data_IF_425322931968
#
_entry.id   IF_425322931968
#
_cell.length_a   1.000
_cell.length_b   1.000
_cell.length_c   1.000
_cell.angle_alpha   90.00
_cell.angle_beta   90.00
_cell.angle_gamma   90.00
#
_symmetry.space_group_name_H-M   'P 1'
#
loop_
_entity.id
_entity.type
_entity.pdbx_description
1 polymer ?
#
# COMPACT_ATOMS: atom_id res chain seq x y z
N UNK A 1 5.60 -19.26 -32.51
CA UNK A 1 4.31 -19.27 -31.79
C UNK A 1 4.81 -19.12 -30.60
N UNK A 2 4.54 -17.51 -30.30
CA UNK A 2 4.49 -16.32 -28.76
C UNK A 2 3.27 -16.55 -28.52
N UNK A 3 3.15 -16.84 -26.91
CA UNK A 3 1.80 -17.22 -26.54
C UNK A 3 1.54 -15.30 -25.80
N UNK A 4 0.65 -15.28 -26.34
CA UNK A 4 0.34 -13.75 -25.70
C UNK A 4 -0.41 -13.61 -24.25
N UNK A 5 -0.13 -13.87 -23.68
CA UNK A 5 -0.77 -13.87 -22.14
C UNK A 5 -1.28 -12.63 -21.35
N UNK A 6 -1.50 -12.21 -22.35
CA UNK A 6 -2.60 -10.94 -21.38
C UNK A 6 -4.03 -11.33 -21.39
N UNK A 7 -4.39 -12.30 -20.81
CA UNK A 7 -5.64 -12.21 -20.64
C UNK A 7 -6.06 -11.69 -19.76
N UNK A 8 -6.90 -10.36 -19.85
CA UNK A 8 -7.20 -10.05 -18.95
C UNK A 8 -8.53 -10.61 -17.90
N UNK A 9 -7.72 -10.39 -17.09
CA UNK A 9 -8.78 -10.63 -15.89
C UNK A 9 -9.63 -9.37 -15.20
N UNK A 10 -10.92 -9.83 -16.35
CA UNK A 10 -12.07 -8.73 -15.93
C UNK A 10 -12.83 -9.86 -15.19
N UNK A 11 -13.24 -9.54 -13.68
CA UNK A 11 -14.17 -9.80 -12.73
C UNK A 11 -14.62 -9.06 -11.67
N UNK A 12 -15.32 -8.40 -12.44
CA UNK A 12 -16.87 -7.39 -11.16
C UNK A 12 -16.04 -6.86 -9.70
N UNK A 13 -15.70 -5.47 -9.86
CA UNK A 13 -15.92 -4.88 -8.64
C UNK A 13 -15.00 -4.58 -7.48
N UNK A 14 -13.76 -3.90 -8.05
CA UNK A 14 -13.05 -2.70 -7.78
C UNK A 14 -11.76 -2.48 -8.02
N UNK A 15 -11.11 -1.05 -8.37
CA UNK A 15 -11.06 -0.33 -9.08
C UNK A 15 -10.44 -0.23 -10.08
N UNK A 16 -10.43 0.86 -10.98
CA UNK A 16 -9.90 0.44 -11.98
C UNK A 16 -8.65 1.10 -12.46
N UNK A 17 -7.96 0.83 -11.54
CA UNK A 17 -6.15 0.59 -11.35
C UNK A 17 -5.68 -0.87 -11.48
N UNK A 18 -4.42 -0.64 -12.18
CA UNK A 18 -3.65 -1.51 -12.47
C UNK A 18 -3.48 -2.72 -11.61
N UNK A 19 -3.29 -3.85 -11.90
CA UNK A 19 -2.84 -4.99 -10.41
C UNK A 19 -1.79 -5.16 -10.90
N UNK A 20 -0.89 -4.71 -10.09
CA UNK A 20 1.19 -4.71 -9.71
C UNK A 20 1.23 -6.11 -9.47
N UNK A 21 1.26 -6.64 -8.74
CA UNK A 21 1.42 -8.10 -7.91
C UNK A 21 0.33 -8.70 -7.64
N UNK A 22 0.72 -10.13 -7.14
CA UNK A 22 -0.73 -10.71 -6.39
C UNK A 22 0.29 -11.55 -5.12
N UNK A 23 -0.36 -11.13 -3.76
CA UNK A 23 -0.24 -11.20 -2.56
C UNK A 23 -0.14 -13.14 -2.43
N UNK A 24 0.88 -13.87 -1.60
CA UNK A 24 1.58 -15.25 -1.34
C UNK A 24 1.12 -15.42 0.10
N UNK A 25 0.35 -16.17 0.18
CA UNK A 25 -0.38 -17.06 -0.42
C UNK A 25 -1.69 -16.98 -1.05
N UNK A 26 -2.17 -15.82 -1.26
CA UNK A 26 -3.66 -15.67 -0.74
C UNK A 26 -4.11 -15.67 -2.55
N UNK A 27 -2.97 -15.27 -3.23
CA UNK A 27 -3.40 -14.76 -4.36
C UNK A 27 -4.08 -13.31 -4.64
N UNK A 28 -4.61 -12.55 -3.52
CA UNK A 28 -5.30 -11.59 -3.69
C UNK A 28 -4.37 -10.30 -4.59
N UNK A 29 -5.08 -9.28 -5.18
CA UNK A 29 -4.55 -8.56 -6.07
C UNK A 29 -3.52 -7.28 -5.32
N UNK A 30 -2.54 -7.02 -5.49
CA UNK A 30 -2.32 -6.02 -5.43
C UNK A 30 -2.59 -4.63 -6.38
N UNK A 31 -2.70 -3.61 -5.41
CA UNK A 31 -2.54 -2.69 -6.28
C UNK A 31 -1.66 -1.25 -6.06
N UNK A 32 -1.49 -0.27 -7.20
CA UNK A 32 -0.50 1.08 -6.58
C UNK A 32 -0.97 1.75 -5.45
N UNK A 33 -0.27 2.04 -4.50
CA UNK A 33 -1.02 2.77 -4.03
C UNK A 33 -1.10 4.46 -4.61
N UNK A 34 -1.99 5.50 -4.72
CA UNK A 34 -1.92 6.99 -4.38
C UNK A 34 -1.03 7.53 -3.57
N UNK A 35 -0.72 8.80 -4.18
CA UNK A 35 -0.08 9.52 -3.32
C UNK A 35 -0.40 10.12 -2.50
N UNK A 36 -2.03 10.10 -2.73
CA UNK A 36 -3.03 10.48 -1.03
C UNK A 36 -2.72 9.60 0.02
N UNK A 37 -2.54 8.48 -0.44
CA UNK A 37 -2.64 7.23 0.21
C UNK A 37 -1.53 6.72 0.82
N UNK A 38 -0.35 7.11 0.12
CA UNK A 38 1.11 7.12 0.70
C UNK A 38 1.51 8.04 1.87
N UNK A 39 0.83 9.37 1.53
CA UNK A 39 1.17 10.69 2.35
C UNK A 39 0.29 10.49 3.75
N UNK A 40 -0.90 9.72 3.51
CA UNK A 40 -1.70 9.48 4.99
C UNK A 40 -1.03 8.22 5.76
N UNK A 41 -0.44 7.01 4.76
CA UNK A 41 0.54 6.21 5.81
C UNK A 41 1.54 6.77 6.19
N UNK A 42 2.70 7.83 5.29
CA UNK A 42 3.58 8.52 6.08
C UNK A 42 2.96 9.20 7.70
N UNK A 43 1.82 10.27 7.63
CA UNK A 43 1.18 10.55 8.64
C UNK A 43 1.36 9.70 9.79
N UNK A 44 0.27 8.75 9.57
CA UNK A 44 0.27 7.70 10.39
C UNK A 44 1.15 7.14 11.27
N UNK A 45 2.32 6.64 10.66
CA UNK A 45 3.78 6.15 10.87
C UNK A 45 4.55 6.99 11.65
N UNK A 46 4.17 8.53 10.88
CA UNK A 46 5.36 9.43 11.83
C UNK A 46 4.49 9.65 13.22
N UNK A 47 3.27 10.07 13.24
CA UNK A 47 2.60 10.33 14.35
C UNK A 47 2.57 8.84 15.45
N UNK A 48 3.23 7.69 15.31
CA UNK A 48 3.85 6.67 15.76
C UNK A 48 4.79 6.85 16.67
N UNK A 49 5.66 7.15 15.49
CA UNK A 49 7.22 7.19 16.23
C UNK A 49 7.27 8.24 16.99
N UNK A 50 6.83 9.54 16.76
CA UNK A 50 6.72 10.80 18.22
C UNK A 50 5.55 10.51 19.28
N UNK A 51 4.59 9.52 19.19
CA UNK A 51 4.38 9.35 20.06
C UNK A 51 5.74 7.91 21.09
N UNK A 52 5.96 7.00 20.53
CA UNK A 52 7.39 6.46 20.84
C UNK A 52 8.10 7.24 21.73
N UNK A 53 9.04 8.25 20.94
CA UNK A 53 9.52 9.03 21.30
C UNK A 53 10.02 9.86 22.52
N UNK A 54 8.31 10.84 22.40
CA UNK A 54 7.65 11.31 23.75
C UNK A 54 7.95 10.35 24.80
N UNK A 55 7.17 9.20 24.76
CA UNK A 55 7.50 7.89 26.04
C UNK A 55 8.82 7.78 25.93
N UNK A 56 9.89 7.80 25.11
CA UNK A 56 11.03 7.53 25.45
C UNK A 56 11.75 9.24 26.13
N UNK A 57 11.29 9.89 26.09
CA UNK A 57 11.91 11.24 27.15
C UNK A 57 12.25 12.18 25.73
N UNK A 58 11.97 11.70 24.84
CA UNK A 58 12.89 12.86 23.30
C UNK A 58 12.23 14.43 23.61
N UNK A 59 13.24 15.34 23.61
CA UNK A 59 12.62 16.55 23.57
C UNK A 59 11.89 17.25 21.87
N UNK A 60 12.42 16.39 21.39
CA UNK A 60 11.89 17.17 19.42
C UNK A 60 10.50 16.00 19.79
N UNK A 61 9.95 15.43 20.50
CA UNK A 61 8.42 14.76 20.14
C UNK A 61 7.32 15.49 20.06
N UNK A 62 7.44 16.80 21.02
CA UNK A 62 6.25 17.53 20.67
C UNK A 62 6.10 18.66 19.81
#
# INVERSE_FOLDING_TARGET
>A
MTTDNNSTIASAGRPERPIVALAWPTGRPIYPYTADEIAAGVDLYTRRLKAEAAEAGDPDAR
#
